data_IF_176930718547
#
_entry.id   IF_176930718547
#
_cell.length_a   1.000
_cell.length_b   1.000
_cell.length_c   1.000
_cell.angle_alpha   90.00
_cell.angle_beta   90.00
_cell.angle_gamma   90.00
#
_symmetry.space_group_name_H-M   'P 1'
#
loop_
_entity.id
_entity.type
_entity.pdbx_description
1 polymer ?
#
# COMPACT_ATOMS: atom_id res chain seq x y z
N UNK A 1 -22.38 -5.19 19.90
CA UNK A 1 -21.50 -5.90 20.45
C UNK A 1 -19.91 -5.17 20.09
N UNK A 2 -19.62 -3.91 20.46
CA UNK A 2 -18.28 -2.92 20.25
C UNK A 2 -17.57 -4.05 20.66
N UNK A 3 -16.75 -4.72 19.08
CA UNK A 3 -15.47 -5.09 19.57
C UNK A 3 -14.35 -3.77 19.84
N UNK A 4 -13.81 -4.28 20.70
CA UNK A 4 -12.54 -3.34 21.63
C UNK A 4 -11.57 -3.33 20.86
N UNK A 5 -11.30 -2.91 20.11
CA UNK A 5 -10.22 -2.77 18.98
C UNK A 5 -9.26 -2.44 19.76
N UNK A 6 -8.66 -3.66 20.29
CA UNK A 6 -6.97 -3.42 21.30
C UNK A 6 -5.94 -3.01 19.99
N UNK A 7 -5.08 -2.05 20.13
CA UNK A 7 -4.07 -1.45 19.48
C UNK A 7 -2.70 -2.41 19.83
N UNK A 8 -2.62 -2.86 18.30
CA UNK A 8 -1.26 -3.74 18.34
C UNK A 8 0.18 -2.92 18.59
N UNK A 9 0.30 -1.66 17.68
CA UNK A 9 1.04 -0.73 17.86
C UNK A 9 0.79 0.84 18.49
N UNK A 10 1.34 1.44 19.12
CA UNK A 10 1.10 2.68 19.27
C UNK A 10 2.44 3.30 19.69
N UNK A 11 2.72 4.30 18.75
CA UNK A 11 3.81 5.61 18.67
C UNK A 11 3.35 6.94 19.35
N UNK A 12 3.79 7.29 20.06
CA UNK A 12 3.83 8.85 20.09
C UNK A 12 4.99 9.84 19.87
N UNK A 13 4.71 10.86 19.36
CA UNK A 13 5.53 11.85 19.35
C UNK A 13 7.31 11.36 19.05
N UNK A 14 6.98 10.15 17.85
CA UNK A 14 8.48 9.74 17.30
C UNK A 14 9.36 10.74 16.69
N UNK A 15 10.91 10.63 16.98
CA UNK A 15 11.45 11.36 16.66
C UNK A 15 12.79 10.70 16.20
N UNK A 16 13.45 11.35 15.10
CA UNK A 16 14.80 10.42 14.45
C UNK A 16 15.25 11.72 13.71
N UNK A 17 16.36 12.04 13.87
CA UNK A 17 17.40 12.37 13.05
C UNK A 17 18.82 11.79 12.89
N UNK A 18 19.66 11.93 11.83
CA UNK A 18 20.91 12.03 11.29
C UNK A 18 21.79 12.61 11.30
N UNK A 19 22.84 13.30 12.25
CA UNK A 19 23.36 14.48 12.21
C UNK A 19 22.11 15.75 12.22
N UNK A 20 22.61 16.38 11.23
CA UNK A 20 21.44 17.76 11.39
C UNK A 20 20.27 17.65 10.66
N UNK A 21 19.85 16.05 9.91
CA UNK A 21 18.61 16.32 8.92
C UNK A 21 17.54 15.29 9.83
N UNK A 22 16.86 16.11 10.05
CA UNK A 22 15.21 15.26 10.79
C UNK A 22 14.79 14.71 9.87
N UNK A 23 14.23 13.53 10.25
CA UNK A 23 13.92 12.26 9.24
C UNK A 23 12.57 11.85 10.02
N UNK A 24 12.34 12.11 11.06
CA UNK A 24 10.98 11.79 12.06
C UNK A 24 10.60 12.90 12.69
N UNK A 25 9.81 13.90 12.84
CA UNK A 25 9.32 15.09 13.40
C UNK A 25 8.18 14.73 14.12
N UNK A 26 8.22 13.92 15.21
CA UNK A 26 6.75 13.98 16.17
C UNK A 26 5.61 12.59 15.05
N UNK A 27 5.79 11.97 15.10
CA UNK A 27 4.99 11.20 14.06
C UNK A 27 3.94 10.39 15.58
N UNK A 28 3.12 9.94 15.85
CA UNK A 28 1.71 9.59 16.24
C UNK A 28 1.14 8.51 15.74
N UNK A 29 1.08 7.26 15.83
CA UNK A 29 0.49 5.79 15.43
C UNK A 29 0.32 5.13 15.65
N UNK A 30 -1.31 4.82 15.71
CA UNK A 30 -1.83 3.78 16.01
C UNK A 30 -2.95 2.60 14.98
N UNK A 31 -1.81 1.70 15.08
CA UNK A 31 -2.66 0.26 14.30
C UNK A 31 -3.09 -0.93 14.95
N UNK A 32 -4.45 -0.93 14.82
CA UNK A 32 -5.08 -1.83 15.75
C UNK A 32 -5.05 -3.45 15.20
N UNK A 33 -4.91 -4.67 16.01
CA UNK A 33 -4.66 -5.64 15.62
C UNK A 33 -5.40 -6.88 14.84
N UNK A 34 -4.59 -7.11 13.76
CA UNK A 34 -5.76 -8.17 12.89
C UNK A 34 -5.98 -7.09 11.69
N UNK A 35 -5.12 -5.92 11.40
CA UNK A 35 -5.86 -5.08 9.94
C UNK A 35 -4.15 -4.78 9.40
N UNK A 36 -4.64 -4.13 7.80
CA UNK A 36 -3.40 -3.75 7.23
C UNK A 36 -3.18 -2.49 7.48
N UNK A 37 -2.53 -1.48 7.99
CA UNK A 37 -1.88 -0.31 7.98
C UNK A 37 -0.55 0.35 6.97
N UNK A 38 -1.04 0.98 6.16
CA UNK A 38 -0.27 1.29 4.87
C UNK A 38 0.18 2.47 5.43
N UNK A 39 1.89 2.79 5.78
CA UNK A 39 2.44 4.20 5.56
C UNK A 39 2.98 4.28 4.00
N UNK A 40 2.43 5.21 3.95
CA UNK A 40 2.61 5.90 2.22
C UNK A 40 3.38 7.35 2.42
N UNK A 41 4.37 7.55 1.12
CA UNK A 41 5.08 8.51 1.45
C UNK A 41 6.26 8.80 -0.11
N UNK A 42 6.76 9.76 -0.39
CA UNK A 42 7.89 9.56 -1.17
C UNK A 42 8.96 9.44 -0.85
N UNK A 43 10.10 8.60 -1.84
CA UNK A 43 11.18 8.24 -1.18
C UNK A 43 12.11 9.26 -0.21
N UNK A 44 12.57 9.01 0.89
CA UNK A 44 13.34 9.85 2.05
C UNK A 44 12.20 10.17 2.90
N UNK A 45 10.92 10.16 2.79
CA UNK A 45 9.55 10.73 3.76
C UNK A 45 10.28 10.52 5.33
N UNK A 46 10.86 8.84 5.42
CA UNK A 46 10.99 8.43 6.63
C UNK A 46 10.25 7.07 6.93
N UNK A 47 9.85 6.74 5.97
CA UNK A 47 8.72 5.37 6.16
C UNK A 47 9.58 3.59 6.79
N UNK A 48 10.86 3.58 5.95
CA UNK A 48 11.69 2.85 6.61
C UNK A 48 12.67 2.85 7.72
N UNK A 49 12.67 4.65 8.10
CA UNK A 49 13.16 4.46 9.50
C UNK A 49 12.03 4.30 10.25
N UNK A 50 10.96 4.54 9.96
CA UNK A 50 9.47 4.62 11.05
C UNK A 50 9.56 2.95 11.46
N UNK A 51 9.65 1.81 10.33
CA UNK A 51 9.95 0.32 10.26
C UNK A 51 11.21 0.24 11.19
N UNK A 52 11.69 0.54 10.93
CA UNK A 52 13.41 0.25 11.28
C UNK A 52 13.06 0.67 13.04
N UNK A 53 12.63 1.88 13.57
CA UNK A 53 12.53 2.16 14.82
C UNK A 53 11.30 1.11 15.34
N UNK A 54 10.33 0.53 14.93
CA UNK A 54 9.66 -0.33 15.26
C UNK A 54 9.85 -1.39 15.66
N UNK A 55 10.72 -1.82 14.64
CA UNK A 55 11.44 -3.28 14.67
C UNK A 55 12.57 -3.43 15.54
N UNK A 56 12.47 -2.28 16.21
CA UNK A 56 14.13 -2.30 17.39
C UNK A 56 15.68 -2.21 16.31
N UNK A 57 15.23 -2.23 15.60
CA UNK A 57 16.58 -2.04 14.63
C UNK A 57 17.17 -1.01 15.18
N UNK A 58 16.94 0.10 15.37
CA UNK A 58 17.51 1.82 15.41
C UNK A 58 16.54 2.33 16.53
N UNK A 59 17.31 2.74 17.56
CA UNK A 59 16.44 4.14 18.47
C UNK A 59 16.01 5.24 18.32
N UNK A 60 14.88 4.93 18.29
CA UNK A 60 14.15 7.01 18.51
C UNK A 60 15.04 7.50 18.81
N UNK A 61 15.33 8.85 18.63
CA UNK A 61 15.78 10.22 19.38
C UNK A 61 14.91 10.98 20.37
N UNK A 62 13.59 10.59 20.18
CA UNK A 62 12.63 11.27 20.90
C UNK A 62 11.21 10.63 20.68
N UNK A 63 10.41 10.37 21.69
CA UNK A 63 8.87 9.93 21.54
C UNK A 63 9.14 8.61 22.38
N UNK A 64 7.82 7.72 22.33
CA UNK A 64 7.60 6.77 22.88
C UNK A 64 7.13 5.60 21.80
N UNK A 65 7.59 4.25 21.30
CA UNK A 65 6.26 3.39 20.78
C UNK A 65 6.15 1.90 22.22
N UNK A 66 5.12 1.11 21.61
CA UNK A 66 4.69 -0.12 22.44
C UNK A 66 4.20 -0.75 21.04
N UNK A 67 4.89 -1.83 21.31
CA UNK A 67 4.15 -3.25 20.28
C UNK A 67 3.19 -4.33 21.40
N UNK A 68 2.10 -4.58 20.94
CA UNK A 68 1.42 -5.50 22.33
C UNK A 68 1.42 -5.12 23.48
N UNK A 69 1.73 -3.45 23.84
CA UNK A 69 1.61 -2.89 25.14
C UNK A 69 3.27 -3.37 25.47
N UNK A 70 4.08 -3.64 25.08
CA UNK A 70 5.40 -3.90 25.44
C UNK A 70 6.51 -2.52 24.64
N UNK A 71 7.15 -1.92 25.45
CA UNK A 71 7.79 -0.66 25.31
C UNK A 71 8.94 -0.97 24.28
N UNK A 72 9.50 -0.70 23.14
CA UNK A 72 10.70 -0.85 22.50
C UNK A 72 11.85 -0.43 23.08
N UNK A 73 12.10 0.33 23.74
CA UNK A 73 12.96 0.79 24.75
C UNK A 73 13.75 -0.10 25.74
N UNK A 74 12.50 -0.62 26.48
CA UNK A 74 12.61 -1.22 28.05
C UNK A 74 12.37 -2.78 27.82
N UNK A 75 11.75 -3.08 26.39
CA UNK A 75 11.71 -4.44 26.36
C UNK A 75 11.71 -5.17 24.90
N UNK A 76 12.73 -4.58 24.46
CA UNK A 76 13.09 -5.05 23.21
C UNK A 76 12.97 -6.28 22.41
N UNK A 77 13.52 -7.09 23.36
CA UNK A 77 13.30 -8.76 23.15
C UNK A 77 12.07 -9.41 22.90
N UNK A 78 11.04 -8.88 24.03
CA UNK A 78 9.78 -9.02 23.99
C UNK A 78 9.11 -8.47 22.76
N UNK A 79 9.45 -7.76 22.49
CA UNK A 79 9.20 -6.85 21.14
C UNK A 79 9.47 -7.93 19.80
N UNK A 80 10.48 -8.27 19.83
CA UNK A 80 11.38 -9.36 18.53
C UNK A 80 10.57 -10.83 18.70
N UNK A 81 10.12 -11.32 19.84
CA UNK A 81 9.54 -12.18 19.89
C UNK A 81 7.90 -12.17 19.43
N UNK A 82 7.43 -10.85 19.13
CA UNK A 82 6.05 -10.59 18.42
C UNK A 82 6.28 -10.35 17.24
N UNK A 83 7.16 -10.29 16.61
CA UNK A 83 7.63 -9.65 15.16
C UNK A 83 8.23 -10.29 14.01
N UNK A 84 7.87 -9.83 12.87
CA UNK A 84 8.23 -10.37 11.54
C UNK A 84 8.56 -9.23 10.78
N UNK A 85 10.05 -8.89 10.21
CA UNK A 85 10.35 -8.37 9.17
C UNK A 85 10.88 -8.71 8.01
N UNK A 86 10.30 -8.16 6.96
CA UNK A 86 10.56 -8.33 5.55
C UNK A 86 11.58 -7.18 4.95
N UNK A 87 12.10 -6.68 4.71
CA UNK A 87 13.05 -5.70 4.55
C UNK A 87 12.94 -5.34 3.19
N UNK A 88 13.81 -4.45 2.46
CA UNK A 88 13.51 -3.98 1.13
C UNK A 88 15.00 -5.00 0.53
N UNK A 89 15.89 -5.11 1.18
CA UNK A 89 16.50 -6.30 0.69
C UNK A 89 16.07 -7.41 1.58
N UNK A 90 16.08 -8.50 0.46
CA UNK A 90 15.79 -10.31 0.69
C UNK A 90 16.78 -10.64 2.03
N UNK A 91 16.26 -11.11 2.47
CA UNK A 91 17.35 -12.43 3.35
C UNK A 91 17.43 -13.57 2.99
N UNK A 92 16.84 -13.71 2.18
CA UNK A 92 16.93 -15.01 1.38
C UNK A 92 18.68 -15.41 0.88
N UNK A 93 19.02 -16.40 1.24
CA UNK A 93 20.02 -16.96 0.92
C UNK A 93 20.45 -17.76 -0.82
N UNK A 94 21.30 -17.27 -1.76
CA UNK A 94 20.64 -17.53 -3.02
C UNK A 94 21.39 -18.70 -3.06
N UNK A 95 22.14 -19.20 -2.59
CA UNK A 95 23.02 -20.88 -2.37
C UNK A 95 22.22 -21.73 -1.67
N UNK A 96 21.08 -21.45 -1.09
CA UNK A 96 20.76 -22.17 -0.46
C UNK A 96 19.21 -22.86 -1.25
N UNK A 97 18.61 -23.85 -1.08
CA UNK A 97 17.39 -24.01 -1.58
C UNK A 97 16.66 -23.39 -1.07
N UNK A 98 15.18 -23.24 -1.25
CA UNK A 98 13.80 -22.66 -0.44
C UNK A 98 13.54 -23.07 0.51
N UNK A 99 13.86 -24.45 0.75
CA UNK A 99 13.66 -25.40 2.65
C UNK A 99 14.58 -25.31 2.98
N UNK A 100 16.06 -24.99 2.55
CA UNK A 100 17.05 -25.14 3.76
C UNK A 100 17.12 -23.47 4.67
N UNK A 101 16.45 -22.55 3.54
CA UNK A 101 16.46 -21.26 3.72
C UNK A 101 15.59 -20.88 5.37
N UNK A 102 14.75 -21.83 4.97
CA UNK A 102 13.06 -21.92 6.01
C UNK A 102 13.83 -22.67 7.43
N UNK A 103 14.79 -23.72 7.05
CA UNK A 103 15.09 -24.71 8.03
C UNK A 103 15.65 -23.76 8.93
N UNK A 104 17.50 -22.77 8.23
CA UNK A 104 17.96 -21.77 8.68
C UNK A 104 17.15 -21.20 9.58
N UNK A 105 15.78 -20.79 9.15
CA UNK A 105 14.96 -19.78 10.04
C UNK A 105 14.39 -20.56 11.35
N UNK A 106 14.28 -22.00 10.53
CA UNK A 106 13.67 -22.29 11.80
C UNK A 106 14.34 -22.91 13.45
N UNK A 107 15.49 -22.97 12.59
CA UNK A 107 17.00 -23.10 13.81
C UNK A 107 16.74 -21.77 14.74
N UNK A 108 17.17 -20.87 13.95
CA UNK A 108 16.57 -19.22 14.52
C UNK A 108 16.26 -19.13 15.34
N UNK A 109 14.97 -19.60 14.92
CA UNK A 109 14.27 -19.17 15.73
C UNK A 109 13.37 -20.23 17.00
N UNK A 110 15.14 -21.42 16.93
CA UNK A 110 15.12 -22.16 18.63
C UNK A 110 13.55 -23.08 18.29
N UNK A 111 13.35 -23.77 17.15
CA UNK A 111 12.51 -24.90 16.65
C UNK A 111 12.63 -26.12 17.26
N UNK A 112 11.91 -26.80 17.98
CA UNK A 112 12.51 -28.04 17.55
C UNK A 112 12.09 -28.68 16.33
N UNK A 113 13.12 -29.87 15.97
CA UNK A 113 13.29 -30.53 14.57
C UNK A 113 11.82 -30.95 13.88
N UNK A 114 10.73 -31.32 14.95
CA UNK A 114 9.69 -31.78 14.40
C UNK A 114 8.55 -30.51 13.93
N UNK A 115 8.25 -29.67 14.90
CA UNK A 115 7.93 -28.98 14.99
C UNK A 115 8.01 -28.12 13.50
N UNK A 116 9.51 -27.49 13.84
CA UNK A 116 10.31 -27.02 12.25
C UNK A 116 9.86 -27.60 11.13
N UNK A 117 10.01 -28.85 10.94
CA UNK A 117 9.71 -29.42 9.44
C UNK A 117 8.25 -29.63 9.30
N UNK A 118 7.28 -29.58 10.09
CA UNK A 118 5.83 -29.31 9.89
C UNK A 118 5.52 -27.92 9.41
N UNK A 119 5.78 -26.68 10.33
CA UNK A 119 6.25 -25.37 10.03
C UNK A 119 6.58 -24.76 8.87
N UNK A 120 8.01 -25.73 8.00
CA UNK A 120 8.22 -25.17 6.92
C UNK A 120 7.64 -26.05 5.89
N UNK A 121 6.86 -27.25 5.97
CA UNK A 121 5.91 -27.70 5.05
C UNK A 121 4.74 -26.75 4.33
N UNK A 122 4.19 -26.89 5.61
CA UNK A 122 3.05 -25.93 5.72
C UNK A 122 3.28 -24.27 5.37
N UNK A 123 4.44 -23.83 5.33
CA UNK A 123 4.97 -22.54 4.65
C UNK A 123 5.15 -22.89 3.53
N UNK A 124 5.34 -24.16 2.46
CA UNK A 124 5.92 -24.03 1.14
C UNK A 124 4.92 -24.17 0.67
N UNK A 125 3.54 -24.87 0.94
CA UNK A 125 2.58 -25.37 0.40
C UNK A 125 1.39 -23.57 0.29
N UNK A 126 1.67 -23.13 1.86
CA UNK A 126 0.71 -21.83 1.63
C UNK A 126 1.23 -20.50 0.66
N UNK A 127 2.38 -20.64 0.73
CA UNK A 127 3.57 -19.79 -0.63
C UNK A 127 3.51 -20.14 -1.72
N UNK A 128 2.48 -21.58 -2.44
CA UNK A 128 2.99 -22.09 -3.54
C UNK A 128 4.75 -22.00 -4.09
N UNK A 129 5.29 -22.82 -3.31
CA UNK A 129 6.80 -23.39 -3.39
C UNK A 129 7.06 -24.38 -3.05
N UNK A 130 6.37 -25.69 -3.04
CA UNK A 130 6.00 -27.15 -2.98
C UNK A 130 7.54 -27.65 -4.24
N UNK A 131 7.18 -27.32 -5.00
CA UNK A 131 8.00 -27.90 -6.38
C UNK A 131 9.27 -27.56 -6.28
N UNK A 132 9.48 -26.29 -5.74
CA UNK A 132 10.72 -25.47 -6.23
C UNK A 132 11.44 -25.53 -5.10
N UNK A 133 11.36 -26.08 -3.31
CA UNK A 133 11.52 -26.44 -2.07
C UNK A 133 12.83 -26.98 -1.94
N UNK A 134 13.22 -27.50 -3.26
CA UNK A 134 14.54 -28.36 -3.58
C UNK A 134 15.76 -27.95 -3.76
N UNK A 135 15.07 -26.93 -5.16
CA UNK A 135 15.68 -25.68 -5.62
C UNK A 135 16.75 -24.97 -5.09
N UNK A 136 17.71 -24.36 -6.04
CA UNK A 136 18.35 -23.39 -5.32
C UNK A 136 17.70 -22.38 -5.37
N UNK A 137 18.01 -20.93 -4.77
CA UNK A 137 17.31 -19.89 -4.60
C UNK A 137 17.91 -19.10 -5.76
N UNK A 138 18.80 -19.03 -6.39
CA UNK A 138 19.45 -18.38 -7.50
C UNK A 138 18.74 -18.62 -8.82
N UNK A 139 17.65 -19.78 -9.14
CA UNK A 139 16.80 -20.70 -9.71
C UNK A 139 15.88 -19.93 -10.08
N UNK A 140 15.16 -19.53 -8.53
CA UNK A 140 13.90 -18.79 -8.58
C UNK A 140 13.70 -17.32 -9.06
N UNK A 141 12.20 -17.07 -9.78
CA UNK A 141 11.60 -15.90 -10.59
C UNK A 141 11.76 -14.75 -9.40
N UNK A 142 11.76 -13.82 -9.42
CA UNK A 142 11.53 -12.59 -8.48
C UNK A 142 10.14 -12.78 -7.00
N UNK A 143 9.27 -13.19 -7.82
CA UNK A 143 8.09 -13.56 -7.82
C UNK A 143 8.09 -14.42 -6.32
N UNK A 144 8.73 -15.06 -6.93
CA UNK A 144 9.18 -16.48 -5.84
C UNK A 144 10.06 -16.32 -4.73
N UNK A 145 10.78 -15.60 -4.91
CA UNK A 145 12.19 -14.91 -3.84
C UNK A 145 11.40 -14.01 -3.13
N UNK A 146 10.81 -13.21 -2.99
CA UNK A 146 10.03 -12.27 -2.45
C UNK A 146 8.54 -12.89 -1.31
N UNK A 147 8.19 -14.28 -1.87
CA UNK A 147 7.25 -15.18 -1.55
C UNK A 147 8.08 -15.97 -0.38
N UNK A 148 9.35 -16.52 -0.72
CA UNK A 148 10.26 -16.83 0.39
C UNK A 148 11.03 -16.23 1.27
N UNK A 149 10.88 -14.85 0.94
CA UNK A 149 11.52 -13.81 1.93
C UNK A 149 10.50 -13.91 2.73
N UNK A 150 8.77 -13.62 2.61
CA UNK A 150 8.03 -13.38 3.48
C UNK A 150 7.48 -14.36 4.03
N UNK A 151 7.74 -15.63 3.76
CA UNK A 151 7.14 -17.16 4.20
C UNK A 151 8.66 -16.97 5.38
N UNK A 152 9.89 -16.89 5.08
CA UNK A 152 11.11 -17.09 6.10
C UNK A 152 10.59 -16.06 7.69
N UNK A 153 10.04 -15.13 7.00
CA UNK A 153 9.63 -14.13 8.23
C UNK A 153 8.21 -14.96 9.64
N UNK A 154 7.41 -15.59 8.43
CA UNK A 154 6.49 -16.15 9.38
C UNK A 154 6.94 -17.56 10.13
N UNK A 155 8.20 -17.71 9.87
CA UNK A 155 8.64 -18.78 10.46
C UNK A 155 8.21 -19.04 12.17
N UNK A 156 8.77 -17.73 12.55
CA UNK A 156 8.63 -17.47 14.30
C UNK A 156 7.28 -17.50 14.49
N UNK A 157 5.71 -17.51 13.87
CA UNK A 157 4.42 -16.87 14.10
C UNK A 157 4.42 -15.88 14.65
N UNK A 158 4.82 -14.35 13.82
CA UNK A 158 4.63 -12.92 14.66
C UNK A 158 3.38 -13.25 14.11
N UNK A 159 2.87 -12.26 15.57
CA UNK A 159 1.60 -10.99 15.48
C UNK A 159 1.57 -10.39 15.05
N UNK A 160 2.87 -9.38 14.67
CA UNK A 160 2.90 -8.41 13.18
C UNK A 160 4.36 -8.41 12.28
N UNK A 161 3.65 -7.92 11.28
CA UNK A 161 4.82 -7.84 10.18
C UNK A 161 5.03 -7.14 9.61
N UNK A 162 5.90 -6.14 9.57
CA UNK A 162 6.82 -5.26 8.77
C UNK A 162 6.90 -5.72 7.59
N UNK A 163 6.30 -4.49 6.82
CA UNK A 163 6.60 -5.18 4.90
C UNK A 163 7.19 -3.86 4.79
N UNK A 164 8.58 -3.97 4.52
CA UNK A 164 8.55 -2.38 3.64
C UNK A 164 8.68 -2.80 1.88
N UNK A 165 8.06 -1.91 1.23
CA UNK A 165 8.02 -2.00 -0.15
C UNK A 165 7.83 -3.27 -0.43
N UNK A 166 7.00 -4.57 -0.24
CA UNK A 166 6.75 -5.95 -0.52
C UNK A 166 6.66 -6.08 -1.97
N UNK A 167 6.30 -5.50 -2.90
CA UNK A 167 6.33 -5.58 -4.31
C UNK A 167 6.87 -4.59 -4.83
N UNK A 168 7.49 -3.80 -5.06
CA UNK A 168 8.72 -3.07 -5.75
C UNK A 168 9.46 -4.38 -6.28
N UNK A 169 9.46 -3.99 -8.04
CA UNK A 169 10.18 -4.89 -8.91
C UNK A 169 9.43 -6.05 -9.30
N UNK A 170 8.33 -6.31 -8.60
CA UNK A 170 7.52 -7.88 -9.26
C UNK A 170 6.91 -7.24 -10.31
N UNK A 171 6.34 -8.39 -11.09
CA UNK A 171 5.55 -7.96 -12.07
C UNK A 171 4.16 -7.94 -12.04
N UNK A 172 2.88 -7.22 -12.83
CA UNK A 172 1.60 -7.12 -11.84
C UNK A 172 0.93 -8.54 -11.14
N UNK A 173 1.21 -9.98 -12.67
CA UNK A 173 0.63 -11.47 -11.75
C UNK A 173 1.16 -11.40 -9.79
N UNK A 174 2.66 -11.48 -10.10
CA UNK A 174 3.53 -11.74 -8.79
C UNK A 174 2.98 -10.69 -7.76
N UNK A 175 2.45 -9.49 -8.26
CA UNK A 175 2.12 -8.42 -7.47
C UNK A 175 0.63 -8.98 -6.83
N UNK A 176 -0.29 -9.05 -7.67
CA UNK A 176 -1.57 -9.82 -7.18
C UNK A 176 -1.23 -11.20 -5.78
N UNK A 177 -0.34 -11.79 -6.93
CA UNK A 177 -0.71 -13.06 -5.92
C UNK A 177 0.03 -12.62 -4.27
N UNK A 178 1.15 -11.67 -3.95
CA UNK A 178 1.53 -11.24 -2.65
C UNK A 178 0.73 -10.17 -2.00
N UNK A 179 -0.31 -9.32 -2.75
CA UNK A 179 -1.78 -9.13 -2.21
C UNK A 179 -2.46 -10.28 -1.11
N UNK A 180 -2.79 -10.89 -2.46
CA UNK A 180 -3.73 -12.42 -1.79
C UNK A 180 -3.34 -12.76 -0.40
N UNK A 181 -1.83 -13.02 -0.44
CA UNK A 181 -1.04 -13.65 0.59
C UNK A 181 -0.91 -12.73 1.87
N UNK A 182 -0.67 -11.78 1.57
CA UNK A 182 -1.17 -10.39 2.58
C UNK A 182 -2.44 -10.66 3.49
N UNK A 183 -3.36 -10.52 2.88
CA UNK A 183 -4.34 -10.59 2.57
C UNK A 183 -5.11 -11.61 3.93
N UNK A 184 -4.79 -13.29 3.21
CA UNK A 184 -5.02 -14.27 3.93
C UNK A 184 -4.51 -14.25 5.06
N UNK A 185 -3.09 -13.80 5.65
CA UNK A 185 -2.81 -13.12 6.56
C UNK A 185 -3.27 -12.50 7.99
N UNK A 186 -3.87 -11.58 7.32
CA UNK A 186 -4.74 -10.80 8.03
C UNK A 186 -5.89 -11.48 8.60
N UNK A 187 -6.34 -12.31 7.81
CA UNK A 187 -7.77 -13.33 7.70
C UNK A 187 -7.26 -13.64 8.60
N UNK A 188 -5.99 -14.73 8.84
CA UNK A 188 -5.21 -15.61 10.09
C UNK A 188 -5.38 -14.74 11.38
N UNK A 189 -5.16 -13.48 11.59
CA UNK A 189 -5.32 -12.97 12.92
C UNK A 189 -4.19 -12.20 12.73
N UNK A 190 -2.90 -12.38 11.65
CA UNK A 190 -1.71 -11.48 12.08
C UNK A 190 -2.24 -9.95 11.23
N UNK A 191 -1.63 -8.97 12.17
CA UNK A 191 -1.04 -7.20 12.08
C UNK A 191 -0.17 -6.86 11.15
N UNK A 192 -0.57 -6.41 10.19
CA UNK A 192 0.31 -5.89 8.64
C UNK A 192 0.42 -4.88 9.26
N UNK A 193 1.48 -4.03 9.05
CA UNK A 193 2.36 -2.59 8.72
C UNK A 193 3.03 -2.51 7.56
N UNK A 194 2.76 -2.08 6.09
CA UNK A 194 3.36 -2.19 4.98
C UNK A 194 3.77 -0.48 4.90
N UNK A 195 4.78 -0.37 4.43
CA UNK A 195 5.20 0.60 3.91
C UNK A 195 5.32 0.70 1.84
N UNK A 196 5.04 1.38 1.48
CA UNK A 196 5.21 1.73 -0.01
C UNK A 196 4.82 3.12 -0.62
N UNK A 197 5.44 3.36 -1.98
CA UNK A 197 4.62 4.71 -2.68
C UNK A 197 3.87 4.25 -3.87
N UNK A 198 3.48 3.11 -3.68
CA UNK A 198 2.71 2.52 -4.80
C UNK A 198 1.10 2.48 -4.19
N UNK A 199 0.50 3.65 -4.70
CA UNK A 199 -1.08 3.99 -4.03
C UNK A 199 -2.19 3.00 -3.85
N UNK A 200 -2.25 2.01 -5.20
CA UNK A 200 -2.75 1.70 -5.54
C UNK A 200 -3.02 -0.19 -4.39
N UNK A 201 -1.57 0.01 -4.43
CA UNK A 201 -1.30 -0.96 -3.22
C UNK A 201 -2.14 -0.73 -1.94
N UNK A 202 -1.94 0.62 -1.56
CA UNK A 202 -3.20 0.71 -0.55
C UNK A 202 -3.74 0.98 -0.65
N UNK A 203 -4.60 0.97 -1.58
CA UNK A 203 -6.15 1.28 -2.20
C UNK A 203 -6.54 0.01 -2.00
N UNK A 204 -5.65 -1.33 -2.06
CA UNK A 204 -6.35 -2.72 -2.25
C UNK A 204 -5.68 -2.95 -1.15
N UNK A 205 -5.09 -2.95 -0.37
CA UNK A 205 -4.91 -3.83 0.97
C UNK A 205 -5.20 -3.23 2.65
N UNK A 206 -4.99 -1.48 1.93
CA UNK A 206 -4.89 -1.34 3.35
C UNK A 206 -6.10 -1.01 4.34
N UNK A 207 -6.59 -1.38 5.72
CA UNK A 207 -7.83 -0.74 6.16
C UNK A 207 -7.26 0.70 6.49
N UNK A 208 -6.56 1.22 7.16
CA UNK A 208 -5.79 2.10 7.06
C UNK A 208 -5.08 3.07 6.40
N UNK A 209 -4.78 4.02 5.97
CA UNK A 209 -3.71 4.76 5.75
C UNK A 209 -3.26 6.03 6.04
N UNK A 210 -1.54 5.76 6.60
CA UNK A 210 -1.34 6.86 6.82
C UNK A 210 -0.29 7.94 5.54
N UNK A 211 -0.65 9.30 5.54
CA UNK A 211 0.60 9.57 4.16
C UNK A 211 1.84 10.42 5.16
N UNK A 212 2.77 9.92 4.91
CA UNK A 212 4.06 10.54 5.23
C UNK A 212 4.98 11.25 4.83
N UNK A 213 5.30 12.35 4.89
CA UNK A 213 5.77 14.01 3.97
C UNK A 213 6.94 14.56 5.16
N UNK A 214 7.89 14.26 4.69
CA UNK A 214 9.23 15.32 5.23
C UNK A 214 9.19 14.98 7.18
N UNK A 215 8.69 13.95 6.89
CA UNK A 215 9.07 12.77 8.51
C UNK A 215 7.58 13.41 9.44
N UNK A 216 6.67 13.71 8.45
CA UNK A 216 5.40 14.17 9.82
C UNK A 216 4.26 13.42 8.79
N UNK A 217 3.01 12.86 9.90
CA UNK A 217 2.00 12.81 8.75
C UNK A 217 1.12 13.77 8.88
N UNK A 218 0.84 13.78 7.36
CA UNK A 218 -0.24 14.59 6.64
C UNK A 218 -1.53 14.36 6.54
N UNK A 219 -2.24 13.26 6.49
CA UNK A 219 -3.21 12.84 6.85
C UNK A 219 -3.48 11.34 6.77
N UNK A 220 -4.27 10.81 7.64
CA UNK A 220 -5.11 9.36 8.16
C UNK A 220 -5.66 9.25 7.90
N UNK A 221 -6.39 7.93 7.39
CA UNK A 221 -7.88 7.63 7.26
C UNK A 221 -8.18 6.38 6.84
N UNK A 222 -8.90 5.48 6.08
CA UNK A 222 -9.48 4.47 5.67
C UNK A 222 -8.84 5.32 4.51
N UNK A 223 -8.75 4.23 3.15
CA UNK A 223 -8.57 4.76 1.65
C UNK A 223 -10.26 5.64 1.50
N UNK A 224 -11.20 5.33 1.39
CA UNK A 224 -12.65 6.02 1.22
C UNK A 224 -12.74 7.01 2.56
N UNK A 225 -12.14 7.13 3.23
CA UNK A 225 -12.26 8.60 3.55
C UNK A 225 -10.96 9.51 3.26
N UNK A 226 -9.94 9.06 2.84
CA UNK A 226 -9.04 9.88 2.62
C UNK A 226 -9.38 10.74 1.36
N UNK A 227 -10.22 9.74 0.27
CA UNK A 227 -11.02 10.24 -0.80
C UNK A 227 -11.82 11.38 -0.89
N UNK A 228 -12.31 11.08 0.08
CA UNK A 228 -13.58 11.92 0.08
C UNK A 228 -12.81 13.49 0.84
N UNK A 229 -11.37 13.59 1.51
CA UNK A 229 -10.85 14.97 1.73
C UNK A 229 -10.82 15.88 0.55
N UNK A 230 -10.74 15.12 -1.20
CA UNK A 230 -10.36 16.27 -2.30
C UNK A 230 -12.19 16.55 -2.63
N UNK A 231 -12.35 17.70 -3.44
CA UNK A 231 -13.34 17.93 -3.77
C UNK A 231 -13.50 16.84 -5.38
N UNK A 232 -14.28 16.34 -5.62
CA UNK A 232 -14.24 16.41 -7.15
C UNK A 232 -13.65 15.05 -8.26
N UNK A 233 -14.54 14.08 -7.67
CA UNK A 233 -14.85 13.19 -9.15
C UNK A 233 -15.36 13.69 -10.27
N UNK A 234 -14.76 13.95 -11.44
CA UNK A 234 -15.34 14.26 -12.70
C UNK A 234 -15.82 13.23 -13.87
N UNK A 235 -17.11 13.46 -14.36
CA UNK A 235 -17.20 12.95 -15.80
C UNK A 235 -15.96 13.76 -16.92
N UNK A 236 -15.39 13.25 -17.50
CA UNK A 236 -15.11 13.57 -19.04
C UNK A 236 -15.40 13.06 -20.43
N UNK A 237 -16.13 13.92 -20.83
CA UNK A 237 -16.77 14.00 -22.19
C UNK A 237 -16.09 14.40 -22.93
N UNK A 238 -16.27 13.32 -24.03
CA UNK A 238 -15.15 14.08 -24.89
C UNK A 238 -16.01 14.02 -26.15
N UNK A 239 -15.77 14.67 -27.31
CA UNK A 239 -16.54 14.97 -28.21
C UNK A 239 -15.43 14.87 -29.74
N UNK A 240 -16.20 14.85 -30.77
CA UNK A 240 -16.16 14.59 -32.14
C UNK A 240 -14.91 15.67 -32.41
N UNK A 241 -15.72 17.05 -32.38
CA UNK A 241 -15.69 18.37 -32.98
C UNK A 241 -15.56 19.49 -31.68
N UNK A 242 -14.96 20.65 -32.28
CA UNK A 242 -15.11 21.50 -31.30
C UNK A 242 -16.80 22.03 -31.35
N UNK A 243 -17.86 22.16 -32.35
CA UNK A 243 -19.12 22.43 -32.17
C UNK A 243 -19.73 21.91 -30.93
N UNK A 244 -19.64 20.65 -30.88
CA UNK A 244 -20.20 19.36 -29.76
C UNK A 244 -19.51 19.94 -28.75
N UNK A 245 -18.17 20.21 -28.41
CA UNK A 245 -17.89 20.74 -27.10
C UNK A 245 -18.21 21.87 -26.64
N UNK A 246 -18.43 23.22 -27.71
CA UNK A 246 -18.85 24.71 -27.53
C UNK A 246 -20.68 24.34 -26.64
N UNK A 247 -20.91 23.68 -27.64
CA UNK A 247 -22.59 23.21 -27.23
C UNK A 247 -22.55 22.46 -25.31
N UNK A 248 -21.91 21.34 -25.62
CA UNK A 248 -21.46 21.12 -23.89
C UNK A 248 -21.03 22.19 -22.65
N UNK A 249 -20.34 22.99 -23.06
CA UNK A 249 -19.61 24.16 -21.99
C UNK A 249 -21.23 25.14 -22.02
N UNK A 250 -21.29 25.36 -22.64
CA UNK A 250 -22.48 26.48 -22.45
C UNK A 250 -23.76 25.53 -21.42
N UNK A 251 -23.84 24.36 -21.58
CA UNK A 251 -24.73 23.65 -21.02
C UNK A 251 -24.55 22.86 -19.43
N UNK A 252 -23.13 23.17 -19.54
CA UNK A 252 -22.28 22.69 -18.35
C UNK A 252 -21.33 24.04 -17.45
N UNK A 253 -22.55 24.74 -16.62
CA UNK A 253 -21.38 26.11 -16.56
C UNK A 253 -20.16 25.90 -15.50
N UNK A 254 -20.06 24.80 -14.64
CA UNK A 254 -19.24 24.53 -13.55
C UNK A 254 -18.34 23.45 -14.20
N UNK A 255 -18.23 23.14 -14.97
CA UNK A 255 -17.23 22.14 -15.98
C UNK A 255 -15.56 22.74 -16.64
N UNK A 256 -14.65 22.20 -16.80
CA UNK A 256 -13.52 22.61 -17.02
C UNK A 256 -13.46 22.01 -18.56
N UNK A 257 -12.98 22.95 -19.28
CA UNK A 257 -12.81 22.85 -20.62
C UNK A 257 -11.42 22.70 -21.47
N UNK A 258 -11.02 21.29 -22.01
CA UNK A 258 -9.85 20.72 -22.64
C UNK A 258 -9.95 21.40 -24.46
N UNK A 259 -9.68 21.98 -24.91
CA UNK A 259 -9.48 22.24 -26.55
C UNK A 259 -8.98 21.12 -27.22
N UNK A 260 -7.86 21.14 -27.05
CA UNK A 260 -6.87 20.11 -27.33
C UNK A 260 -7.23 18.95 -27.13
N UNK A 261 -7.56 18.30 -26.16
CA UNK A 261 -8.32 17.21 -26.44
C UNK A 261 -9.57 16.92 -26.55
N UNK A 262 -10.62 18.18 -26.83
CA UNK A 262 -11.75 18.19 -27.10
C UNK A 262 -12.12 17.32 -26.15
N UNK A 263 -12.37 17.51 -24.61
CA UNK A 263 -12.82 17.27 -23.52
C UNK A 263 -13.55 18.23 -22.58
N UNK A 264 -14.53 17.93 -21.87
CA UNK A 264 -15.21 18.54 -21.06
C UNK A 264 -15.20 17.92 -19.73
N UNK A 265 -14.78 18.29 -18.52
CA UNK A 265 -14.94 17.89 -17.69
C UNK A 265 -15.37 18.49 -16.45
N UNK A 266 -17.10 17.44 -16.06
CA UNK A 266 -18.10 17.70 -15.11
C UNK A 266 -17.90 17.29 -14.40
N UNK A 267 -17.83 18.21 -13.11
CA UNK A 267 -17.80 17.86 -11.58
C UNK A 267 -19.32 16.70 -11.10
N UNK A 268 -18.51 15.88 -10.41
CA UNK A 268 -19.38 14.65 -10.70
C UNK A 268 -18.91 13.92 -8.81
N UNK A 269 -20.27 13.51 -8.04
CA UNK A 269 -19.87 12.68 -6.91
C UNK A 269 -19.19 11.10 -7.50
N UNK A 270 -19.62 10.87 -8.77
CA UNK A 270 -19.54 9.28 -9.73
C UNK A 270 -20.42 8.61 -8.95
N UNK A 271 -21.47 9.02 -8.38
CA UNK A 271 -22.81 8.28 -8.48
C UNK A 271 -23.60 7.92 -9.52
N UNK A 272 -24.48 6.61 -9.33
CA UNK A 272 -24.99 6.85 -10.76
C UNK A 272 -26.30 7.81 -10.76
N UNK A 273 -26.77 8.42 -9.80
CA UNK A 273 -27.84 9.49 -9.73
C UNK A 273 -27.27 10.28 -10.43
N UNK A 274 -26.33 11.03 -10.06
CA UNK A 274 -25.99 12.10 -10.59
C UNK A 274 -25.16 11.82 -12.40
N UNK A 275 -24.80 10.45 -12.49
CA UNK A 275 -24.71 10.47 -13.72
C UNK A 275 -25.52 10.06 -15.13
N UNK A 276 -26.81 9.41 -14.47
CA UNK A 276 -27.96 10.01 -14.84
C UNK A 276 -28.46 11.31 -15.22
N UNK A 277 -28.24 12.26 -14.73
CA UNK A 277 -28.62 13.43 -14.53
C UNK A 277 -28.27 14.27 -15.57
N UNK A 278 -26.92 14.05 -15.75
CA UNK A 278 -26.01 14.20 -16.54
C UNK A 278 -25.96 13.62 -17.70
N UNK A 279 -26.66 12.45 -18.15
CA UNK A 279 -26.87 12.15 -19.45
C UNK A 279 -28.14 12.63 -19.98
N UNK A 280 -29.64 12.84 -19.06
CA UNK A 280 -30.34 13.21 -19.08
C UNK A 280 -30.51 14.45 -19.61
N UNK A 281 -29.25 15.70 -19.13
CA UNK A 281 -29.03 16.68 -19.37
C UNK A 281 -28.40 16.71 -20.96
N UNK A 282 -27.77 16.26 -21.46
CA UNK A 282 -26.96 15.96 -22.50
C UNK A 282 -28.04 16.14 -23.59
N UNK A 283 -29.08 14.66 -23.51
CA UNK A 283 -30.04 14.10 -24.63
C UNK A 283 -30.85 15.57 -24.51
N UNK A 284 -31.45 16.27 -23.34
CA UNK A 284 -31.90 17.30 -23.17
C UNK A 284 -31.82 18.62 -24.34
N UNK A 285 -30.72 18.48 -24.41
CA UNK A 285 -29.83 19.67 -24.78
C UNK A 285 -29.07 19.21 -26.82
N UNK A 286 -29.56 17.83 -26.89
CA UNK A 286 -28.94 16.98 -28.60
C UNK A 286 -28.27 17.07 -28.28
N UNK A 287 -26.98 17.15 -27.33
CA UNK A 287 -25.39 16.88 -27.96
C UNK A 287 -25.16 15.77 -27.72
N UNK A 288 -24.39 15.28 -28.68
CA UNK A 288 -23.88 13.91 -28.94
C UNK A 288 -22.09 14.12 -28.55
N UNK A 289 -21.70 13.14 -27.62
CA UNK A 289 -20.63 12.96 -27.17
C UNK A 289 -20.04 11.31 -28.03
N UNK A 290 -18.65 11.64 -28.00
CA UNK A 290 -17.71 10.31 -28.95
C UNK A 290 -17.11 9.48 -27.19
N UNK A 291 -17.38 9.92 -26.39
CA UNK A 291 -16.72 9.22 -25.50
C UNK A 291 -16.96 9.76 -23.95
N UNK A 292 -17.37 8.66 -23.00
CA UNK A 292 -17.80 9.19 -21.70
C UNK A 292 -16.86 8.35 -20.54
N UNK A 293 -16.03 9.02 -19.74
CA UNK A 293 -15.05 7.97 -18.67
C UNK A 293 -15.73 8.88 -17.53
N UNK A 294 -15.84 8.21 -16.48
CA UNK A 294 -15.63 8.37 -14.81
C UNK A 294 -15.12 8.52 -13.87
N UNK A 295 -14.51 9.86 -13.63
CA UNK A 295 -13.09 9.97 -12.68
C UNK A 295 -13.90 9.66 -11.61
N UNK A 296 -12.90 9.13 -10.59
CA UNK A 296 -14.08 8.94 -9.31
C UNK A 296 -12.00 9.04 -8.70
N UNK A 297 -12.19 10.19 -7.41
CA UNK A 297 -10.74 11.05 -7.01
C UNK A 297 -10.49 9.31 -6.57
N UNK A 298 -8.91 8.85 -7.11
CA UNK A 298 -7.90 8.04 -6.20
C UNK A 298 -7.01 8.16 -4.77
N UNK A 299 -6.31 7.74 -4.71
CA UNK A 299 -5.38 8.46 -3.54
C UNK A 299 -4.05 8.28 -4.26
N UNK A 300 -3.69 8.87 -5.49
CA UNK A 300 -2.36 9.63 -5.82
C UNK A 300 -3.28 11.18 -6.12
N UNK A 301 -4.77 11.51 -6.43
CA UNK A 301 -5.05 12.40 -6.24
C UNK A 301 -5.07 13.48 -5.17
N UNK A 302 -5.73 12.15 -3.86
CA UNK A 302 -4.98 12.89 -2.83
C UNK A 302 -3.92 13.78 -2.01
N UNK A 303 -2.53 12.33 -2.27
CA UNK A 303 -1.22 12.71 -2.43
C UNK A 303 -1.18 13.68 -2.71
N UNK A 304 -1.10 13.91 -4.25
CA UNK A 304 -1.03 15.51 -4.62
C UNK A 304 -1.86 16.74 -4.15
N UNK A 305 -2.70 16.61 -3.71
CA UNK A 305 -3.54 17.82 -3.00
C UNK A 305 -3.13 18.18 -1.77
N UNK A 306 -2.44 17.19 -1.12
CA UNK A 306 -2.37 17.02 0.14
C UNK A 306 -0.80 17.90 0.07
N UNK A 307 0.24 17.63 -1.09
CA UNK A 307 1.97 17.65 -0.95
C UNK A 307 1.79 19.34 -1.78
N UNK A 308 0.77 20.24 -2.28
CA UNK A 308 0.77 20.75 -2.92
C UNK A 308 1.65 20.85 -4.43
N UNK A 309 1.68 19.54 -4.95
CA UNK A 309 2.19 19.09 -5.96
C UNK A 309 0.85 19.11 -6.88
N UNK A 310 1.19 20.24 -8.38
CA UNK A 310 0.20 20.09 -9.75
C UNK A 310 0.20 19.18 -9.98
N UNK A 311 -0.93 18.51 -10.27
CA UNK A 311 -1.37 17.35 -11.22
C UNK A 311 -0.29 17.13 -12.25
N UNK A 312 0.11 16.23 -12.68
CA UNK A 312 1.03 15.98 -13.85
C UNK A 312 0.76 15.37 -14.98
N UNK A 313 -0.71 14.63 -14.68
CA UNK A 313 -1.41 13.35 -15.16
C UNK A 313 -2.73 13.83 -16.00
N UNK A 314 -2.93 15.46 -16.73
CA UNK A 314 -3.81 16.26 -17.33
C UNK A 314 -3.42 15.84 -18.61
N UNK A 315 -2.28 15.26 -19.01
CA UNK A 315 -1.76 15.18 -20.61
C UNK A 315 -1.42 14.04 -21.22
N UNK A 316 -1.37 12.92 -20.13
CA UNK A 316 -1.27 11.84 -21.07
C UNK A 316 -2.65 10.92 -21.29
N UNK A 317 -2.42 10.45 -22.73
CA UNK A 317 -3.48 9.73 -23.45
C UNK A 317 -2.96 8.41 -22.81
N UNK A 318 -4.00 7.91 -23.02
CA UNK A 318 -4.12 6.38 -22.46
C UNK A 318 -3.58 5.91 -23.75
N UNK A 319 -2.66 5.60 -24.51
CA UNK A 319 -1.77 4.63 -25.55
C UNK A 319 -1.01 3.90 -25.05
N UNK A 320 -0.88 2.95 -24.74
CA UNK A 320 -0.45 1.58 -24.78
C UNK A 320 -1.65 0.38 -23.79
N UNK A 321 -2.22 0.00 -25.20
CA UNK A 321 -2.73 -1.46 -25.10
C UNK A 321 -2.24 -1.80 -26.77
N UNK A 322 -0.90 -2.49 -26.73
CA UNK A 322 -0.90 -2.96 -27.82
C UNK A 322 -1.25 -4.52 -27.84
N UNK A 323 -2.08 -4.76 -29.05
CA UNK A 323 -2.73 -5.78 -29.69
C UNK A 323 -1.55 -7.47 -29.38
N UNK A 324 -2.00 -8.46 -28.87
CA UNK A 324 -1.69 -9.45 -28.90
C UNK A 324 -0.95 -10.36 -29.93
N UNK A 325 0.44 -10.42 -30.87
CA UNK A 325 0.44 -11.83 -31.41
C UNK A 325 1.35 -12.84 -30.68
#
# INVERSE_FOLDING_TARGET
MTSSTKPAIVATDLRKSYGDKVVLDGIDLMITEGTIFALLGPNGAGKTTTVQILSTLINADGGNARVFGHDLAREPNAVRELIGVTGQFSAVDNLLTGRENLSLMADLCHLDKAAGRRRIADLLDQFDLVEAAGKPVSTYSGGMRRRLDLAMTLVGEPRVIFLDEPTTGLDPRSRRAMWQIIRNLVAEGVTILLTTQYLEEADHLADRVAFLDHGRLIAEGTPRELKRLIPGGHVVLQFADQEGLDSAAQAFAAATRDDAALTLQVPSDGGVGTLRSLLDQLDRASITVAGLSVHTPDLDDVFLTLTGQPDTRAGRPDHERAPAR
#
